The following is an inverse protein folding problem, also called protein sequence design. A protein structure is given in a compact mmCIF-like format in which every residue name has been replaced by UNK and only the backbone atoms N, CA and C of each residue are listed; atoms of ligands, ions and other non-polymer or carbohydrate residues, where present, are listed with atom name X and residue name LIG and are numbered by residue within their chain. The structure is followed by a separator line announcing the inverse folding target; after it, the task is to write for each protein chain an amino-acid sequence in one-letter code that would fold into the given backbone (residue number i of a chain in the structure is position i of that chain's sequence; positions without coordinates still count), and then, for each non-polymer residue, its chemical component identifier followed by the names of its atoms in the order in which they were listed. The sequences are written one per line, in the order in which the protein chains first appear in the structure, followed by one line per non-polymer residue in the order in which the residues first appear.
data_IF_421275014261
#
_entry.id   IF_421275014261
#
_cell.length_a   1.000
_cell.length_b   1.000
_cell.length_c   1.000
_cell.angle_alpha   90.00
_cell.angle_beta   90.00
_cell.angle_gamma   90.00
#
_symmetry.space_group_name_H-M   'P 1'
#
loop_
_entity.id
_entity.type
_entity.pdbx_description
1 polymer ?
#
# COMPACT_ATOMS: atom_id res chain seq x y z
N UNK A 1 1.93 -3.70 -12.96
CA UNK A 1 1.22 -2.40 -12.65
C UNK A 1 -0.23 -2.48 -12.81
N UNK A 2 -1.13 -2.92 -13.88
CA UNK A 2 -2.18 -4.20 -13.11
C UNK A 2 -2.83 -4.10 -11.97
N UNK A 3 -1.81 -5.07 -11.43
CA UNK A 3 -1.63 -5.91 -10.25
C UNK A 3 -2.02 -4.57 -8.74
N UNK A 4 -0.94 -3.67 -9.53
CA UNK A 4 -0.36 -2.88 -8.36
C UNK A 4 -1.09 -2.10 -8.04
N UNK A 5 -2.48 -1.42 -9.09
CA UNK A 5 -3.58 -0.33 -9.08
C UNK A 5 -4.59 -1.13 -8.22
N UNK A 6 -4.70 -2.58 -8.93
CA UNK A 6 -6.69 -2.79 -8.15
C UNK A 6 -6.08 -3.06 -6.37
N UNK A 7 -4.54 -3.44 -6.21
CA UNK A 7 -4.42 -3.32 -4.59
C UNK A 7 -4.28 -1.86 -3.87
N UNK A 8 -4.08 -0.57 -4.70
CA UNK A 8 -3.93 0.61 -3.90
C UNK A 8 -5.12 0.95 -3.95
N UNK A 9 -6.21 0.35 -4.83
CA UNK A 9 -7.30 1.05 -4.89
C UNK A 9 -7.93 0.46 -3.39
N UNK A 10 -7.95 -1.19 -3.68
CA UNK A 10 -8.35 -2.03 -2.50
C UNK A 10 -8.23 -1.27 -1.05
N UNK A 11 -6.59 -0.98 -1.03
CA UNK A 11 -6.34 -0.47 0.00
C UNK A 11 -6.42 1.17 0.54
N UNK A 12 -6.73 1.82 -0.86
CA UNK A 12 -7.84 3.28 0.06
C UNK A 12 -9.15 2.89 0.21
N UNK A 13 -9.93 2.11 -0.58
CA UNK A 13 -11.01 1.83 0.09
C UNK A 13 -11.03 1.28 1.23
N UNK A 14 -10.30 0.16 1.81
CA UNK A 14 -10.23 0.14 3.05
C UNK A 14 -10.14 1.14 3.90
N UNK A 15 -9.37 2.13 4.14
CA UNK A 15 -8.57 2.91 4.35
C UNK A 15 -9.96 4.08 4.74
N UNK A 16 -10.65 4.03 3.86
CA UNK A 16 -12.16 4.74 4.29
C UNK A 16 -12.64 4.48 4.87
N UNK A 17 -13.26 3.21 4.37
CA UNK A 17 -14.04 2.71 5.29
C UNK A 17 -13.19 2.52 7.09
N UNK A 18 -12.42 2.28 7.17
CA UNK A 18 -11.24 2.32 8.49
C UNK A 18 -11.88 3.59 9.30
N UNK A 19 -11.49 4.58 8.52
CA UNK A 19 -11.36 6.08 9.37
C UNK A 19 -13.32 6.25 9.57
N UNK A 20 -13.95 6.11 8.37
CA UNK A 20 -15.57 5.82 9.36
C UNK A 20 -15.67 5.32 10.32
N UNK A 21 -15.40 3.97 10.41
CA UNK A 21 -15.25 3.27 11.70
C UNK A 21 -15.18 4.09 12.85
N UNK A 22 -13.75 4.71 12.81
CA UNK A 22 -13.44 5.22 13.80
C UNK A 22 -13.76 6.14 14.55
N UNK A 23 -14.30 7.16 13.54
CA UNK A 23 -15.32 8.27 13.75
C UNK A 23 -16.82 8.15 14.06
N UNK A 24 -16.90 6.62 14.29
CA UNK A 24 -18.22 6.39 14.30
C UNK A 24 -18.72 6.62 16.18
N UNK A 25 -19.30 7.28 16.75
CA UNK A 25 -19.09 7.38 17.97
C UNK A 25 -20.10 6.76 18.98
N UNK A 26 -20.76 5.85 17.95
CA UNK A 26 -22.12 5.29 18.47
C UNK A 26 -21.74 3.60 19.57
N UNK A 27 -20.66 3.08 19.29
CA UNK A 27 -20.27 1.92 19.70
C UNK A 27 -20.08 1.35 21.32
N UNK A 28 -21.09 0.32 21.66
CA UNK A 28 -20.31 -0.07 22.87
C UNK A 28 -19.18 -0.32 22.92
N UNK A 29 -18.64 -0.30 24.46
CA UNK A 29 -17.35 -0.79 24.72
C UNK A 29 -17.07 -1.75 24.41
N UNK A 30 -17.55 -3.09 24.26
CA UNK A 30 -17.23 -4.57 24.03
C UNK A 30 -17.49 -4.53 22.34
N UNK A 31 -17.75 -4.18 21.68
CA UNK A 31 -18.08 -3.83 20.01
C UNK A 31 -17.26 -3.28 19.64
N UNK A 32 -16.83 -1.99 20.30
CA UNK A 32 -15.51 -1.06 19.62
C UNK A 32 -14.53 -2.08 19.74
N UNK A 33 -13.98 -2.70 21.37
CA UNK A 33 -13.13 -3.24 21.09
C UNK A 33 -12.95 -4.57 20.59
N UNK A 34 -13.99 -5.22 19.95
CA UNK A 34 -13.86 -6.09 18.79
C UNK A 34 -13.47 -5.77 17.77
N UNK A 35 -14.39 -4.62 16.87
CA UNK A 35 -13.78 -3.74 16.19
C UNK A 35 -12.72 -3.87 15.75
N UNK A 36 -11.77 -3.31 16.87
CA UNK A 36 -10.54 -2.35 16.55
C UNK A 36 -9.67 -3.61 16.62
N UNK A 37 -9.67 -4.83 17.06
CA UNK A 37 -8.65 -6.12 16.52
C UNK A 37 -9.05 -6.64 14.92
N UNK A 38 -10.15 -6.29 14.56
CA UNK A 38 -10.22 -6.59 13.06
C UNK A 38 -9.96 -6.11 12.33
N UNK A 39 -9.97 -4.39 12.57
CA UNK A 39 -9.27 -3.32 11.89
C UNK A 39 -7.67 -3.40 12.08
N UNK A 40 -6.99 -3.78 13.16
CA UNK A 40 -5.75 -4.28 13.60
C UNK A 40 -5.15 -5.54 12.26
N UNK A 41 -6.30 -6.34 12.45
CA UNK A 41 -5.47 -7.57 11.21
C UNK A 41 -5.74 -7.04 10.00
N UNK A 42 -6.74 -6.34 9.34
CA UNK A 42 -7.30 -5.77 8.95
C UNK A 42 -5.87 -5.16 7.80
N UNK A 43 -5.62 -3.91 8.49
CA UNK A 43 -4.21 -2.93 8.51
C UNK A 43 -2.86 -3.76 8.19
N UNK A 44 -2.73 -5.07 8.84
CA UNK A 44 -1.73 -6.04 8.83
C UNK A 44 -1.63 -6.46 7.03
N UNK A 45 -2.92 -6.86 6.71
CA UNK A 45 -2.99 -7.78 5.76
C UNK A 45 -3.03 -6.71 4.56
N UNK A 46 -3.56 -5.45 4.78
CA UNK A 46 -3.16 -4.17 3.90
C UNK A 46 -1.91 -4.15 3.52
N UNK A 47 -1.05 -4.05 4.49
CA UNK A 47 0.49 -3.88 4.14
C UNK A 47 1.03 -4.66 3.56
N UNK A 48 0.87 -5.79 4.14
CA UNK A 48 1.34 -6.76 3.24
C UNK A 48 0.91 -6.75 1.87
N UNK A 49 0.13 -6.60 1.32
CA UNK A 49 -0.92 -6.67 0.00
C UNK A 49 0.07 -5.65 -0.73
N UNK A 50 0.45 -4.34 0.15
CA UNK A 50 0.64 -3.27 -0.90
C UNK A 50 2.45 -3.66 -1.08
N UNK A 51 2.78 -4.36 -0.06
CA UNK A 51 4.01 -4.53 -0.08
C UNK A 51 4.46 -5.54 -1.11
N UNK A 52 3.71 -6.62 -1.64
CA UNK A 52 3.76 -7.89 -2.49
C UNK A 52 3.41 -6.95 -4.34
N UNK A 53 2.78 -6.13 -4.27
CA UNK A 53 2.02 -5.28 -5.62
C UNK A 53 3.55 -4.30 -5.09
N UNK A 54 3.76 -3.72 -4.21
CA UNK A 54 5.48 -2.43 -4.66
C UNK A 54 6.48 -3.61 -5.17
N UNK A 55 6.81 -4.85 -4.77
CA UNK A 55 7.61 -5.77 -5.24
C UNK A 55 7.80 -6.12 -6.41
N UNK A 56 6.47 -6.49 -6.87
CA UNK A 56 6.35 -6.96 -8.66
C UNK A 56 6.16 -5.45 -9.57
N UNK A 57 5.64 -4.88 -9.01
CA UNK A 57 5.83 -3.72 -10.02
C UNK A 57 6.88 -2.66 -9.71
N UNK A 58 7.61 -2.42 -8.85
CA UNK A 58 9.59 -2.48 -8.55
C UNK A 58 10.16 -2.82 -9.57
N UNK A 59 10.37 -4.54 -9.50
CA UNK A 59 10.70 -5.49 -10.65
C UNK A 59 10.83 -5.29 -12.03
N UNK A 60 9.36 -4.82 -12.25
CA UNK A 60 9.40 -4.18 -13.86
C UNK A 60 9.81 -3.02 -14.20
N UNK A 61 9.45 -2.01 -13.02
CA UNK A 61 10.14 -0.86 -13.39
C UNK A 61 11.18 -0.60 -13.30
N UNK A 62 12.20 -0.94 -12.55
CA UNK A 62 13.31 -1.03 -12.34
C UNK A 62 13.98 -1.69 -13.63
N UNK A 63 13.37 -2.75 -13.98
CA UNK A 63 13.72 -3.24 -15.81
C UNK A 63 13.90 -1.98 -16.58
N UNK A 64 12.58 -1.28 -16.73
CA UNK A 64 12.37 -0.83 -17.64
C UNK A 64 13.09 0.51 -17.57
N UNK A 65 13.47 1.14 -16.34
CA UNK A 65 14.46 2.16 -16.20
C UNK A 65 15.68 1.98 -16.21
N UNK A 66 16.34 1.06 -16.13
CA UNK A 66 17.96 0.16 -16.15
C UNK A 66 18.55 -0.12 -17.74
N UNK A 67 17.35 -0.70 -18.23
CA UNK A 67 17.22 -1.95 -19.41
C UNK A 67 17.91 -2.63 -18.91
N UNK A 68 18.42 -3.65 -20.27
CA UNK A 68 19.36 -4.88 -19.99
C UNK A 68 19.65 -5.16 -21.58
N UNK A 69 20.74 -5.01 -21.91
CA UNK A 69 21.54 -4.95 -23.44
C UNK A 69 21.48 -6.58 -23.28
N UNK A 70 21.64 -7.55 -22.83
CA UNK A 70 21.90 -8.93 -22.83
C UNK A 70 20.48 -9.50 -23.02
N UNK A 71 19.59 -8.88 -22.63
CA UNK A 71 18.03 -9.71 -22.98
C UNK A 71 17.38 -8.72 -24.53
N UNK A 72 18.71 -7.60 -24.56
CA UNK A 72 17.82 -6.70 -25.84
C UNK A 72 16.52 -5.81 -25.27
N UNK A 73 16.41 -5.53 -23.74
CA UNK A 73 15.61 -4.71 -23.67
C UNK A 73 16.02 -2.89 -23.11
N UNK A 74 15.81 -2.47 -24.21
CA UNK A 74 15.80 -1.02 -24.59
C UNK A 74 14.82 -0.36 -23.18
N UNK A 75 15.79 0.40 -22.57
CA UNK A 75 15.16 1.66 -22.11
C UNK A 75 14.28 2.28 -22.19
N UNK A 76 12.88 2.07 -21.70
CA UNK A 76 11.39 2.28 -21.83
C UNK A 76 11.10 3.87 -21.57
N UNK A 77 11.78 3.96 -19.83
CA UNK A 77 11.76 5.50 -19.81
C UNK A 77 12.19 6.61 -20.42
N UNK A 78 12.99 6.41 -22.04
CA UNK A 78 13.76 7.45 -22.35
C UNK A 78 12.71 8.03 -23.36
N UNK A 79 11.56 7.07 -23.57
CA UNK A 79 10.13 7.73 -24.66
C UNK A 79 9.82 7.62 -23.99
N UNK A 80 9.04 7.69 -22.50
CA UNK A 80 8.17 8.30 -22.09
C UNK A 80 8.43 8.94 -20.59
N UNK A 81 9.33 9.72 -20.20
CA UNK A 81 10.20 10.20 -19.16
C UNK A 81 9.10 10.91 -18.21
N UNK A 82 7.85 11.56 -18.22
CA UNK A 82 6.45 12.03 -17.69
C UNK A 82 6.16 11.05 -16.36
N UNK A 83 5.91 9.89 -17.51
CA UNK A 83 5.64 8.59 -16.72
C UNK A 83 6.11 7.57 -16.36
N UNK A 84 7.15 7.74 -16.46
CA UNK A 84 8.30 7.35 -15.76
C UNK A 84 8.60 7.52 -14.40
N UNK A 85 8.34 9.62 -14.28
CA UNK A 85 8.68 9.85 -12.93
C UNK A 85 7.22 9.77 -12.45
N UNK A 86 5.96 9.91 -12.52
CA UNK A 86 4.80 9.43 -11.72
C UNK A 86 4.61 7.48 -11.36
N UNK A 87 5.51 7.02 -12.29
CA UNK A 87 5.48 5.22 -11.45
C UNK A 87 6.35 4.99 -10.85
N UNK A 88 7.88 5.57 -10.39
CA UNK A 88 8.34 6.14 -9.27
C UNK A 88 7.65 6.35 -8.53
N UNK A 89 7.32 8.04 -8.47
CA UNK A 89 6.21 8.45 -7.31
C UNK A 89 5.14 7.95 -6.92
N UNK A 90 4.54 6.99 -7.47
CA UNK A 90 3.31 6.35 -7.28
C UNK A 90 4.12 4.88 -6.34
N UNK A 91 5.19 4.57 -6.96
CA UNK A 91 5.51 3.23 -5.96
C UNK A 91 6.14 3.88 -4.57
N UNK A 92 6.73 4.85 -4.76
CA UNK A 92 6.80 5.37 -3.53
C UNK A 92 6.19 5.88 -2.32
N UNK A 93 4.90 6.32 -2.76
CA UNK A 93 3.75 6.36 -2.00
C UNK A 93 3.10 5.64 -1.69
N UNK A 94 2.99 4.18 -2.72
CA UNK A 94 2.47 3.32 -2.15
C UNK A 94 3.71 2.48 -0.98
N UNK A 95 4.38 2.82 -0.93
CA UNK A 95 5.61 2.21 -0.07
C UNK A 95 4.98 3.30 1.62
N UNK A 96 5.33 3.99 1.16
CA UNK A 96 4.64 5.15 2.14
C UNK A 96 3.17 5.11 2.81
N UNK A 97 2.32 4.35 2.29
CA UNK A 97 1.02 3.99 2.49
C UNK A 97 1.18 2.71 3.67
N UNK A 98 1.91 1.82 3.11
CA UNK A 98 2.34 0.49 3.55
C UNK A 98 3.05 0.58 4.87
N UNK A 99 4.08 1.42 5.03
CA UNK A 99 4.94 1.62 6.54
C UNK A 99 3.61 2.97 7.43
N UNK A 100 2.56 3.36 6.74
CA UNK A 100 1.16 4.13 7.34
C UNK A 100 0.18 2.82 8.33
N UNK A 101 -0.13 2.41 7.44
CA UNK A 101 -0.59 0.97 8.15
C UNK A 101 0.50 -0.09 9.17
N UNK A 102 1.17 -0.25 8.89
CA UNK A 102 2.29 -1.27 9.87
C UNK A 102 2.29 0.10 11.22
N UNK A 103 2.82 1.40 10.97
CA UNK A 103 2.82 2.41 12.33
C UNK A 103 1.21 2.48 12.89
N UNK A 104 0.17 2.41 12.00
CA UNK A 104 -0.76 2.26 13.10
C UNK A 104 -0.94 1.23 13.58
N UNK A 105 -0.74 -0.28 13.15
CA UNK A 105 -0.41 -1.40 14.13
C UNK A 105 0.20 -1.29 15.52
N UNK A 106 1.20 -0.88 15.13
CA UNK A 106 2.23 -0.77 16.28
C UNK A 106 1.98 0.51 17.25
N UNK A 107 1.08 1.49 16.99
CA UNK A 107 0.63 2.05 17.62
C UNK A 107 -0.92 1.27 18.55
N UNK A 108 -1.41 0.78 17.63
CA UNK A 108 -2.65 -0.30 18.22
C UNK A 108 -2.02 -1.14 19.32
N UNK A 109 -1.19 -1.63 19.28
CA UNK A 109 -0.75 -2.64 20.12
C UNK A 109 0.09 -1.76 21.37
N UNK A 110 0.95 -0.15 21.29
CA UNK A 110 1.39 -0.24 22.55
C UNK A 110 0.01 0.60 22.90
N UNK A 111 -0.99 0.74 22.55
CA UNK A 111 -1.76 1.76 23.58
C UNK A 111 -3.13 0.45 24.35
N UNK A 112 -3.38 -0.59 23.47
CA UNK A 112 -3.46 -1.76 24.41
C UNK A 112 -2.62 -2.48 25.56
N UNK A 113 -1.17 -2.15 25.97
CA UNK A 113 -0.22 -2.20 26.68
C UNK A 113 -0.36 -1.44 28.14
#
# INVERSE_FOLDING_TARGET
FRYFVVINAIATGYAAISLVLTLSNGWEKKTAAAVAVLVEIADVVAALFLSTAVGAAGAIGLMGYQGNSHVQWKKVCNVFGKFCGQGIAALVLSVAGAAVFLLLVVISISKRH
#
